data_IF_069581392145
#
_entry.id   IF_069581392145
#
_cell.length_a   1.000
_cell.length_b   1.000
_cell.length_c   1.000
_cell.angle_alpha   90.00
_cell.angle_beta   90.00
_cell.angle_gamma   90.00
#
_symmetry.space_group_name_H-M   'P 1'
#
loop_
_entity.id
_entity.type
_entity.pdbx_description
1 polymer ?
#
# COMPACT_ATOMS: atom_id res chain seq x y z
N UNK A 1 -9.76 -12.94 -5.44
CA UNK A 1 -8.58 -12.15 -5.71
C UNK A 1 -7.21 -12.86 -5.84
N UNK A 2 -5.93 -12.40 -5.81
CA UNK A 2 -4.87 -13.08 -5.25
C UNK A 2 -4.53 -13.50 -4.42
N UNK A 3 -3.56 -14.37 -3.56
CA UNK A 3 -3.19 -14.14 -2.20
C UNK A 3 -2.66 -13.16 -1.56
N UNK A 4 -1.75 -12.63 -2.97
CA UNK A 4 -0.82 -11.56 -2.45
C UNK A 4 -1.61 -9.84 -2.41
N UNK A 5 -2.87 -9.93 -3.30
CA UNK A 5 -3.75 -9.03 -3.90
C UNK A 5 -4.40 -8.66 -1.80
N UNK A 6 -5.10 -10.17 -1.16
CA UNK A 6 -5.34 -10.11 -0.32
C UNK A 6 -4.82 -9.85 0.88
N UNK A 7 -3.85 -9.91 1.10
CA UNK A 7 -2.54 -9.64 1.77
C UNK A 7 -2.23 -8.22 2.10
N UNK A 8 -2.22 -7.44 1.07
CA UNK A 8 -1.87 -6.41 1.00
C UNK A 8 -3.11 -5.56 0.79
N UNK A 9 -4.28 -5.92 0.73
CA UNK A 9 -5.45 -5.12 0.79
C UNK A 9 -5.92 -5.65 2.60
N UNK A 10 -5.69 -6.86 2.80
CA UNK A 10 -5.95 -6.78 4.49
C UNK A 10 -4.62 -5.97 5.22
N UNK A 11 -3.69 -5.76 5.02
CA UNK A 11 -2.52 -4.68 5.54
C UNK A 11 -2.99 -3.33 5.35
N UNK A 12 -3.89 -2.82 4.46
CA UNK A 12 -4.47 -1.52 3.95
C UNK A 12 -5.79 -1.21 4.93
N UNK A 13 -6.82 -2.43 5.43
CA UNK A 13 -8.17 -2.04 6.08
C UNK A 13 -7.66 -2.44 7.94
N UNK A 14 -6.64 -2.92 8.08
CA UNK A 14 -6.15 -3.07 9.57
C UNK A 14 -5.39 -1.64 10.10
N UNK A 15 -4.18 -1.13 8.98
CA UNK A 15 -3.49 0.50 9.00
C UNK A 15 -3.12 0.98 8.35
N UNK A 16 -3.60 2.17 8.12
CA UNK A 16 -2.64 3.34 7.52
C UNK A 16 -1.11 2.85 7.19
N UNK A 17 -0.57 1.81 6.10
CA UNK A 17 0.76 1.00 5.88
C UNK A 17 1.53 1.94 4.79
N UNK A 18 2.67 1.92 5.07
CA UNK A 18 3.51 2.40 4.19
C UNK A 18 3.86 1.23 2.97
N UNK A 19 4.75 1.83 1.66
CA UNK A 19 4.38 1.15 0.33
C UNK A 19 5.82 -0.21 0.68
N UNK A 20 6.75 0.20 1.32
CA UNK A 20 7.56 -0.87 2.00
C UNK A 20 7.11 -2.06 2.73
N UNK A 21 6.17 -1.83 3.69
CA UNK A 21 5.44 -2.67 4.37
C UNK A 21 4.79 -3.57 3.65
N UNK A 22 3.89 -3.35 2.54
CA UNK A 22 3.40 -4.21 1.67
C UNK A 22 4.79 -5.20 0.69
N UNK A 23 5.96 -4.97 0.78
CA UNK A 23 6.99 -5.69 0.32
C UNK A 23 7.31 -6.83 1.62
N UNK A 24 7.30 -6.18 2.52
CA UNK A 24 7.52 -7.44 4.25
C UNK A 24 6.03 -7.92 4.20
N UNK A 25 4.68 -7.73 4.29
CA UNK A 25 3.46 -9.14 4.03
C UNK A 25 4.20 -9.45 3.39
N UNK A 26 4.44 -9.50 1.35
CA UNK A 26 4.29 -10.54 0.14
C UNK A 26 5.57 -11.13 1.21
N UNK A 27 6.64 -10.93 1.17
CA UNK A 27 7.84 -11.74 2.02
C UNK A 27 7.25 -12.48 3.51
N UNK A 28 6.60 -12.57 3.82
CA UNK A 28 6.24 -13.57 4.86
C UNK A 28 5.32 -14.78 3.96
N UNK A 29 4.99 -14.46 3.03
CA UNK A 29 4.10 -15.56 2.74
C UNK A 29 5.29 -16.10 1.01
N UNK A 30 6.46 -15.59 0.90
CA UNK A 30 7.16 -15.99 -0.48
C UNK A 30 8.66 -15.71 0.28
N UNK A 31 8.59 -16.30 1.35
CA UNK A 31 9.79 -16.27 1.86
C UNK A 31 11.58 -16.39 1.12
N UNK A 32 11.02 -17.68 0.05
CA UNK A 32 12.04 -17.73 -0.57
C UNK A 32 12.18 -16.62 -2.20
N UNK A 33 11.60 -16.21 -2.09
CA UNK A 33 11.17 -15.11 -3.44
C UNK A 33 12.20 -14.15 -3.52
N UNK A 34 13.02 -13.60 -4.48
CA UNK A 34 13.54 -12.29 -4.83
C UNK A 34 13.38 -10.81 -4.49
N UNK A 35 14.00 -10.03 -3.95
CA UNK A 35 13.34 -8.78 -3.08
C UNK A 35 13.15 -7.79 -4.40
N UNK A 36 13.23 -7.70 -5.64
CA UNK A 36 13.05 -7.12 -6.54
C UNK A 36 11.43 -8.02 -7.29
N UNK A 37 11.59 -8.88 -7.03
CA UNK A 37 10.71 -9.55 -7.94
C UNK A 37 9.16 -9.41 -6.80
N UNK A 38 9.38 -9.35 -5.49
CA UNK A 38 8.95 -9.04 -4.38
C UNK A 38 8.22 -7.73 -4.39
N UNK A 39 8.73 -6.40 -5.13
CA UNK A 39 8.72 -4.86 -4.99
C UNK A 39 7.97 -5.27 -6.15
N UNK A 40 8.22 -5.84 -7.48
CA UNK A 40 7.50 -5.84 -8.25
C UNK A 40 5.88 -5.90 -8.61
N UNK A 41 5.93 -7.33 -8.02
CA UNK A 41 4.77 -7.70 -7.50
C UNK A 41 4.09 -6.55 -6.22
N UNK A 42 4.32 -6.10 -4.96
CA UNK A 42 3.65 -5.45 -4.62
C UNK A 42 3.64 -4.01 -5.42
N UNK A 43 4.08 -3.73 -6.31
CA UNK A 43 3.76 -2.69 -7.20
C UNK A 43 2.57 -2.54 -7.91
N UNK A 44 2.60 -3.98 -8.53
CA UNK A 44 1.24 -4.48 -9.87
C UNK A 44 0.08 -4.54 -8.55
N UNK A 45 0.30 -5.04 -7.57
CA UNK A 45 -0.94 -5.26 -6.74
C UNK A 45 -1.80 -3.90 -6.46
N UNK A 46 -0.82 -3.09 -5.69
CA UNK A 46 -1.59 -1.49 -5.15
C UNK A 46 -1.92 -0.96 -6.40
N UNK A 47 -1.22 -1.13 -7.59
CA UNK A 47 -1.82 -0.12 -8.56
C UNK A 47 -3.23 -0.92 -9.14
N UNK A 48 -3.10 -2.07 -9.32
CA UNK A 48 -4.34 -2.95 -9.21
C UNK A 48 -5.24 -2.64 -8.29
N UNK A 49 -5.63 -2.24 -6.86
CA UNK A 49 -6.12 -2.09 -5.87
C UNK A 49 -6.61 -0.54 -6.30
N UNK A 50 -5.31 0.23 -6.06
CA UNK A 50 -6.09 1.96 -6.64
C UNK A 50 -6.65 1.65 -7.84
N UNK A 51 -6.47 1.00 -8.58
CA UNK A 51 -7.33 1.26 -10.07
C UNK A 51 -8.93 0.77 -9.75
N UNK A 52 -8.93 0.21 -8.96
CA UNK A 52 -10.56 -0.39 -8.57
C UNK A 52 -10.74 0.33 -7.69
N UNK A 53 -10.31 1.42 -7.06
CA UNK A 53 -11.15 2.51 -5.80
C UNK A 53 -11.03 1.41 -4.58
N UNK A 54 -10.09 0.48 -4.61
CA UNK A 54 -10.58 -0.51 -3.11
C UNK A 54 -8.88 0.28 -1.89
N UNK A 55 -8.05 0.54 -2.47
CA UNK A 55 -7.23 1.35 -1.45
C UNK A 55 -7.53 2.86 -1.98
N UNK A 56 -6.36 3.85 -1.30
CA UNK A 56 -6.50 5.31 -1.67
C UNK A 56 -5.00 5.18 -0.96
N UNK A 57 -4.30 6.49 -1.80
CA UNK A 57 -2.75 6.79 -1.05
C UNK A 57 -2.99 8.38 -0.30
N UNK A 58 -1.94 8.26 0.30
CA UNK A 58 -2.01 9.30 1.45
C UNK A 58 -0.37 9.96 1.21
N UNK A 59 0.15 10.93 1.36
CA UNK A 59 0.86 11.62 2.30
C UNK A 59 1.14 11.63 3.83
N UNK A 60 2.57 11.56 4.40
CA UNK A 60 2.87 11.30 5.95
C UNK A 60 4.01 11.94 5.91
N UNK A 61 3.66 12.69 6.84
CA UNK A 61 5.10 13.55 7.54
C UNK A 61 5.50 12.11 8.67
N UNK A 62 6.23 11.54 8.54
CA UNK A 62 6.47 10.21 9.69
C UNK A 62 6.79 11.51 11.10
N UNK A 63 7.06 9.81 12.01
CA UNK A 63 6.21 9.25 11.90
C UNK A 63 4.54 9.03 12.15
N UNK A 64 4.44 10.27 12.56
CA UNK A 64 2.70 10.61 12.83
C UNK A 64 1.92 11.62 12.60
N UNK A 65 2.37 12.43 11.39
CA UNK A 65 2.27 13.80 10.91
C UNK A 65 0.74 13.06 9.87
N UNK A 66 0.47 14.73 10.01
CA UNK A 66 -0.88 14.80 9.21
C UNK A 66 -1.06 13.55 8.00
N UNK A 67 -2.06 12.76 7.82
CA UNK A 67 -2.49 12.33 6.15
C UNK A 67 -2.94 13.65 5.35
N UNK A 68 -2.76 13.21 4.14
CA UNK A 68 -2.57 13.88 3.02
C UNK A 68 -3.29 13.39 1.80
N UNK A 69 -4.65 13.19 1.15
CA UNK A 69 -5.09 12.71 -0.18
C UNK A 69 -4.06 12.56 -1.59
N UNK A 70 -3.44 11.28 -1.38
CA UNK A 70 -3.19 11.74 -2.89
C UNK A 70 -3.91 11.45 -4.12
N UNK A 71 -4.03 12.20 -4.74
CA UNK A 71 -5.06 12.28 -6.07
C UNK A 71 -4.91 10.91 -7.36
N UNK A 72 -6.03 10.50 -7.64
CA UNK A 72 -5.69 9.21 -8.05
C UNK A 72 -4.99 9.19 -9.63
N UNK A 73 -4.90 10.28 -9.98
CA UNK A 73 -3.95 10.13 -11.32
C UNK A 73 -2.41 10.49 -10.77
N UNK A 74 -1.86 10.94 -9.70
CA UNK A 74 -0.52 10.79 -9.20
C UNK A 74 -0.06 9.64 -8.42
N UNK A 75 -1.01 8.74 -8.08
CA UNK A 75 -1.18 7.61 -7.16
C UNK A 75 0.06 6.65 -7.94
N UNK A 76 -0.03 6.61 -9.16
CA UNK A 76 0.50 5.54 -10.07
C UNK A 76 1.62 5.97 -10.18
N UNK A 77 1.76 7.36 -10.67
CA UNK A 77 2.98 7.66 -10.69
C UNK A 77 3.83 7.69 -9.52
N UNK A 78 3.43 7.64 -8.59
CA UNK A 78 4.44 7.53 -7.00
C UNK A 78 4.47 6.26 -7.13
N UNK A 79 3.66 5.02 -6.93
CA UNK A 79 3.98 3.76 -7.11
C UNK A 79 5.19 3.27 -8.22
N UNK A 80 5.23 3.75 -9.04
CA UNK A 80 6.18 3.26 -9.77
C UNK A 80 7.41 4.11 -9.41
N UNK A 81 7.79 5.51 -8.70
CA UNK A 81 9.14 6.05 -8.17
C UNK A 81 9.39 4.72 -7.13
N UNK A 82 10.88 4.16 -7.40
CA UNK A 82 12.07 3.38 -6.80
C UNK A 82 11.82 4.44 -5.24
N UNK A 83 11.58 5.48 -4.88
CA UNK A 83 12.38 6.31 -3.95
C UNK A 83 11.41 6.19 -2.73
N UNK A 84 9.83 6.40 -3.21
CA UNK A 84 9.22 5.73 -2.15
C UNK A 84 8.93 4.59 -1.24
N UNK A 85 9.92 4.03 -1.96
CA UNK A 85 8.97 2.45 -1.72
C UNK A 85 10.65 2.02 -0.46
N UNK A 86 11.15 2.94 0.15
CA UNK A 86 11.80 2.17 1.30
C UNK A 86 11.25 3.32 2.20
N UNK A 87 12.00 2.26 3.74
CA UNK A 87 11.28 3.01 4.89
C UNK A 87 11.75 4.11 5.18
N UNK A 88 10.79 5.41 5.43
CA UNK A 88 11.07 6.95 5.63
C UNK A 88 12.43 7.29 7.13
N UNK A 89 13.03 8.18 6.79
CA UNK A 89 13.33 8.50 7.91
C UNK A 89 12.85 9.29 8.80
N UNK A 90 13.18 9.55 10.26
CA UNK A 90 12.09 10.25 11.08
C UNK A 90 11.81 11.77 10.29
N UNK A 91 11.05 12.15 9.74
CA UNK A 91 10.55 13.77 9.57
C UNK A 91 10.47 14.16 8.05
N UNK A 92 10.67 12.95 7.54
CA UNK A 92 10.73 12.52 6.13
C UNK A 92 9.01 12.51 5.39
N UNK A 93 8.69 12.68 3.91
CA UNK A 93 7.55 12.56 3.78
C UNK A 93 8.08 11.45 2.94
N UNK A 94 6.57 9.84 3.50
CA UNK A 94 6.40 8.85 3.28
C UNK A 94 4.95 9.02 2.27
N UNK A 95 4.72 7.55 1.51
CA UNK A 95 3.43 7.64 0.76
C UNK A 95 2.90 6.20 1.73
N UNK A 96 1.62 6.84 2.28
CA UNK A 96 0.68 5.37 3.03
C UNK A 96 -0.45 5.04 2.10
N UNK A 97 -0.74 4.03 2.34
CA UNK A 97 -1.84 3.92 1.34
C UNK A 97 -3.06 2.81 2.70
N UNK A 98 -4.24 3.07 2.47
CA UNK A 98 -5.41 2.97 3.27
C UNK A 98 -6.32 2.49 2.26
N UNK A 99 -7.23 1.25 3.21
CA UNK A 99 -8.58 0.94 2.18
C UNK A 99 -9.11 1.61 2.10
N UNK A 100 -10.42 1.89 1.32
CA UNK A 100 -11.73 2.84 1.17
C UNK A 100 -12.89 1.95 1.89
N UNK A 101 -13.92 2.74 1.85
CA UNK A 101 -14.93 1.78 2.28
C UNK A 101 -15.37 0.79 1.04
N UNK A 102 -15.50 0.70 -0.04
CA UNK A 102 -15.20 -0.26 -0.85
C UNK A 102 -14.42 -1.18 -0.96
N UNK A 103 -13.12 -1.15 -0.45
CA UNK A 103 -11.56 -1.96 -0.44
C UNK A 103 -12.62 -2.47 0.95
N UNK A 104 -12.69 -2.26 2.17
CA UNK A 104 -13.16 -2.68 3.58
C UNK A 104 -14.23 -3.76 3.27
N UNK A 105 -15.46 -3.48 2.74
CA UNK A 105 -16.85 -4.52 1.63
C UNK A 105 -16.22 -5.41 0.99
N UNK A 106 -14.71 -5.14 0.07
CA UNK A 106 -14.59 -6.44 -0.83
C UNK A 106 -13.64 -7.44 0.37
N UNK A 107 -12.56 -6.57 1.56
CA UNK A 107 -12.44 -7.55 2.40
C UNK A 107 -13.42 -8.52 3.15
N UNK A 108 -14.71 -8.38 3.18
CA UNK A 108 -15.67 -8.14 4.20
C UNK A 108 -15.26 -8.30 5.38
N UNK A 109 -15.09 -6.58 5.35
CA UNK A 109 -15.25 -6.06 6.83
C UNK A 109 -16.16 -5.18 6.84
N UNK A 110 -17.67 -5.25 7.37
CA UNK A 110 -18.48 -4.60 7.44
C UNK A 110 -18.09 -2.82 8.00
N UNK A 111 -18.56 -1.98 7.71
CA UNK A 111 -18.60 -0.42 7.99
C UNK A 111 -18.85 -0.59 9.19
N UNK A 112 -17.83 0.30 10.32
CA UNK A 112 -18.44 0.82 11.66
C UNK A 112 -19.39 2.09 11.46
#
# INVERSE_FOLDING_TARGET
MTDDTESILWLAVEDYSGLWEAVWELRANHADMDSEVLLGRAKDELIRLVGHDLIQLYRCLEPYGDMTDVEKQEAVDLLRMDANWNEPEPGSVSIRFGATPAGRAAAGVPEL
#
